data_IF_300700343778
#
_entry.id   IF_300700343778
#
_cell.length_a   1.000
_cell.length_b   1.000
_cell.length_c   1.000
_cell.angle_alpha   90.00
_cell.angle_beta   90.00
_cell.angle_gamma   90.00
#
_symmetry.space_group_name_H-M   'P 1'
#
loop_
_entity.id
_entity.type
_entity.pdbx_description
1 polymer ?
#
# COMPACT_ATOMS: atom_id res chain seq x y z
N UNK A 1 -6.34 -9.89 15.87
CA UNK A 1 -5.51 -8.51 15.52
C UNK A 1 -6.78 -7.70 14.06
N UNK A 2 -6.36 -6.50 13.94
CA UNK A 2 -7.17 -6.25 12.80
C UNK A 2 -6.59 -5.36 11.89
N UNK A 3 -6.99 -4.66 10.89
CA UNK A 3 -5.94 -3.78 10.22
C UNK A 3 -7.05 -2.35 9.38
N UNK A 4 -6.16 -1.28 9.32
CA UNK A 4 -6.16 -0.56 8.57
C UNK A 4 -4.92 -0.13 7.09
N UNK A 5 -6.12 0.10 6.21
CA UNK A 5 -5.34 0.01 4.77
C UNK A 5 -5.63 1.93 4.27
N UNK A 6 -4.75 2.32 4.57
CA UNK A 6 -4.66 3.55 3.89
C UNK A 6 -4.59 4.08 2.61
N UNK A 7 -6.06 3.98 1.70
CA UNK A 7 -6.06 3.71 0.74
C UNK A 7 -7.15 5.31 -0.09
N UNK A 8 -7.58 6.10 0.68
CA UNK A 8 -7.76 7.60 0.43
C UNK A 8 -7.02 8.46 -0.52
N UNK A 9 -5.95 8.02 -0.85
CA UNK A 9 -4.96 8.87 -1.63
C UNK A 9 -5.53 9.08 -3.06
N UNK A 10 -5.10 10.44 -3.51
CA UNK A 10 -5.33 10.89 -4.92
C UNK A 10 -4.80 10.23 -5.69
N UNK A 11 -3.35 9.88 -5.43
CA UNK A 11 -2.50 9.16 -6.41
C UNK A 11 -2.18 10.42 -7.56
N UNK A 12 -2.11 11.75 -7.36
CA UNK A 12 -1.55 12.57 -8.48
C UNK A 12 -0.79 12.64 -9.33
N UNK A 13 0.66 11.80 -8.94
CA UNK A 13 1.75 11.72 -9.85
C UNK A 13 1.61 10.06 -10.57
N UNK A 14 0.73 9.34 -10.22
CA UNK A 14 -0.16 7.99 -10.95
C UNK A 14 -0.83 8.58 -12.18
N UNK A 15 -1.31 10.03 -12.29
CA UNK A 15 -1.86 10.30 -13.55
C UNK A 15 -0.97 10.22 -14.88
N UNK A 16 -1.90 9.46 -15.96
CA UNK A 16 -3.54 8.92 -16.03
C UNK A 16 -4.03 7.88 -15.37
N UNK A 17 -3.02 6.81 -15.16
CA UNK A 17 -3.78 5.54 -14.59
C UNK A 17 -5.14 5.77 -13.64
N UNK A 18 -4.35 6.84 -12.76
CA UNK A 18 -5.81 7.07 -11.26
C UNK A 18 -6.92 7.36 -11.96
N UNK A 19 -6.70 7.92 -13.31
CA UNK A 19 -7.88 7.79 -13.70
C UNK A 19 -9.12 6.87 -14.23
N UNK A 20 -8.35 6.10 -14.17
CA UNK A 20 -8.87 4.74 -14.79
C UNK A 20 -9.31 3.64 -13.01
N UNK A 21 -8.46 3.68 -12.09
CA UNK A 21 -8.79 2.77 -11.34
C UNK A 21 -7.99 4.12 -9.73
N UNK A 22 -8.29 3.96 -8.94
CA UNK A 22 -7.54 4.09 -7.64
C UNK A 22 -6.35 3.49 -7.46
N UNK A 23 -5.18 3.91 -6.96
CA UNK A 23 -4.06 3.37 -6.85
C UNK A 23 -4.05 1.78 -6.32
N UNK A 24 -4.40 1.47 -4.97
CA UNK A 24 -4.04 0.72 -4.58
C UNK A 24 -5.23 -0.46 -5.13
N UNK A 25 -6.46 -0.49 -6.01
CA UNK A 25 -6.87 -1.11 -6.86
C UNK A 25 -6.46 -1.20 -7.94
N UNK A 26 -4.94 -0.84 -8.44
CA UNK A 26 -4.24 -1.17 -9.93
C UNK A 26 -3.91 -2.96 -9.77
N UNK A 27 -3.92 -3.00 -11.31
CA UNK A 27 -3.30 -4.31 -10.52
C UNK A 27 -2.07 -4.84 -10.24
N UNK A 28 -1.58 -5.44 -9.62
CA UNK A 28 0.06 -6.09 -9.22
C UNK A 28 -0.02 -7.74 -9.76
N UNK A 29 0.37 -8.03 -10.92
CA UNK A 29 -0.06 -9.37 -11.23
C UNK A 29 -1.22 -9.16 -11.77
N UNK A 30 -1.75 -10.48 -11.58
CA UNK A 30 -3.11 -11.00 -11.51
C UNK A 30 -4.34 -10.54 -10.59
N UNK A 31 -3.60 -9.66 -9.55
CA UNK A 31 -4.85 -9.00 -8.55
C UNK A 31 -4.54 -7.86 -8.12
N UNK A 32 -5.61 -7.26 -7.53
CA UNK A 32 -5.08 -5.62 -7.02
C UNK A 32 -3.71 -5.50 -6.09
N UNK A 33 -3.17 -4.40 -5.81
CA UNK A 33 -2.62 -3.98 -4.90
C UNK A 33 -2.92 -4.25 -3.39
N UNK A 34 -4.16 -3.86 -3.28
CA UNK A 34 -4.83 -4.02 -1.95
C UNK A 34 -5.02 -5.46 -1.64
N UNK A 35 -5.50 -6.26 -2.60
CA UNK A 35 -5.31 -7.66 -2.33
C UNK A 35 -4.29 -8.46 -1.65
N UNK A 36 -3.11 -8.09 -2.49
CA UNK A 36 -1.88 -8.52 -1.75
C UNK A 36 -1.43 -7.88 -0.29
N UNK A 37 -2.09 -7.26 0.16
CA UNK A 37 -1.63 -6.55 1.36
C UNK A 37 -2.85 -6.89 2.48
N UNK A 38 -3.65 -7.29 2.16
CA UNK A 38 -4.89 -7.95 2.49
C UNK A 38 -4.43 -9.85 2.49
N UNK A 39 -4.31 -10.11 1.92
CA UNK A 39 -3.89 -11.59 2.15
C UNK A 39 -2.36 -11.57 2.72
N UNK A 40 -1.28 -10.81 3.04
CA UNK A 40 -0.47 -10.93 3.68
C UNK A 40 -1.02 -11.17 5.18
N UNK A 41 -1.65 -9.25 5.86
CA UNK A 41 -2.16 -9.17 7.07
C UNK A 41 -3.25 -10.41 7.39
N UNK A 42 -4.30 -10.76 6.69
CA UNK A 42 -4.75 -12.19 6.42
C UNK A 42 -4.00 -13.58 6.80
N UNK A 43 -2.99 -13.62 6.23
CA UNK A 43 -2.08 -14.54 6.65
C UNK A 43 -1.51 -14.74 8.09
N UNK A 44 -1.31 -13.41 8.61
CA UNK A 44 -0.72 -12.92 9.92
C UNK A 44 -1.66 -13.16 11.16
N UNK A 45 -2.90 -13.44 10.86
CA UNK A 45 -3.91 -14.01 11.56
C UNK A 45 -4.83 -12.56 11.58
N UNK A 46 -5.02 -11.39 10.68
CA UNK A 46 -5.99 -10.45 10.58
C UNK A 46 -7.56 -11.09 10.39
N UNK A 47 -8.56 -10.54 10.82
CA UNK A 47 -9.68 -11.21 10.56
C UNK A 47 -11.15 -9.88 10.73
N UNK A 48 -10.93 -8.79 11.05
CA UNK A 48 -11.31 -7.54 10.52
C UNK A 48 -10.42 -6.49 9.56
N UNK A 49 -10.93 -5.93 8.72
CA UNK A 49 -10.07 -4.98 7.99
C UNK A 49 -10.87 -3.54 8.13
N UNK A 50 -10.30 -2.75 7.61
CA UNK A 50 -11.24 -1.45 7.14
C UNK A 50 -9.79 -0.85 6.37
N UNK A 51 -10.91 -0.09 5.51
CA UNK A 51 -9.86 0.78 4.43
C UNK A 51 -11.16 1.94 3.94
N UNK A 52 -9.88 2.91 3.86
CA UNK A 52 -10.74 4.78 3.81
C UNK A 52 -10.28 4.94 2.16
N UNK A 53 -11.25 5.73 1.56
CA UNK A 53 -11.75 5.56 0.28
C UNK A 53 -11.79 6.64 0.24
N UNK A 54 -11.19 7.88 -1.07
CA UNK A 54 -11.77 9.03 -1.57
C UNK A 54 -12.68 9.10 -2.97
N UNK A 55 -12.17 7.98 -3.56
CA UNK A 55 -12.73 8.55 -4.85
C UNK A 55 -12.64 7.19 -5.97
N UNK A 56 -13.86 7.13 -7.00
CA UNK A 56 -13.83 5.91 -7.77
C UNK A 56 -15.07 4.46 -6.56
N UNK A 57 -15.76 5.20 -6.45
CA UNK A 57 -16.81 4.38 -5.09
C UNK A 57 -16.89 2.86 -5.56
N UNK A 58 -17.50 2.99 -6.80
CA UNK A 58 -18.11 1.89 -7.84
C UNK A 58 -16.72 0.58 -8.16
N UNK A 59 -15.90 1.60 -7.98
CA UNK A 59 -14.30 0.44 -8.26
C UNK A 59 -14.62 -0.51 -6.66
N UNK A 60 -14.46 -0.14 -5.82
CA UNK A 60 -14.16 0.01 -4.84
C UNK A 60 -15.19 -1.17 -4.25
N UNK A 61 -16.57 -0.86 -4.72
CA UNK A 61 -17.98 -1.62 -4.33
C UNK A 61 -17.71 -3.24 -5.29
N UNK A 62 -17.17 -3.08 -6.27
CA UNK A 62 -16.93 -4.25 -7.72
C UNK A 62 -15.85 -5.11 -7.03
N UNK A 63 -14.95 -4.73 -6.22
CA UNK A 63 -13.24 -5.19 -5.57
C UNK A 63 -14.15 -5.36 -4.53
N UNK A 64 -14.89 -5.51 -3.74
CA UNK A 64 -15.77 -5.61 -2.45
C UNK A 64 -17.01 -5.85 -2.36
N UNK A 65 -17.75 -6.49 -3.08
CA UNK A 65 -18.98 -6.69 -3.30
C UNK A 65 -19.93 -6.85 -2.02
N UNK A 66 -19.16 -7.64 -1.29
CA UNK A 66 -19.65 -8.61 -0.20
C UNK A 66 -19.36 -7.65 0.93
N UNK A 67 -18.52 -6.52 1.14
CA UNK A 67 -18.07 -6.00 2.21
C UNK A 67 -16.98 -7.42 2.77
N UNK A 68 -16.49 -7.94 2.25
CA UNK A 68 -15.81 -9.30 3.13
C UNK A 68 -14.55 -9.24 1.90
N UNK A 69 -13.58 -9.88 2.64
CA UNK A 69 -12.26 -10.58 2.10
C UNK A 69 -12.04 -11.67 3.04
N UNK A 70 -12.22 -13.10 2.34
CA UNK A 70 -12.03 -14.47 2.65
C UNK A 70 -12.74 -14.72 3.74
N UNK A 71 -14.31 -14.24 3.78
CA UNK A 71 -15.00 -14.62 4.52
C UNK A 71 -14.85 -13.22 5.96
N UNK A 72 -13.88 -12.88 6.13
CA UNK A 72 -13.91 -11.50 6.92
C UNK A 72 -14.62 -10.04 6.90
N UNK A 73 -14.96 -9.60 7.43
CA UNK A 73 -15.45 -8.68 7.18
C UNK A 73 -14.78 -7.25 7.05
N UNK A 74 -14.82 -6.43 5.72
CA UNK A 74 -14.08 -5.12 5.49
C UNK A 74 -15.09 -3.75 5.80
N UNK A 75 -14.67 -3.29 6.48
CA UNK A 75 -15.03 -1.82 6.41
C UNK A 75 -14.79 -0.78 5.39
N UNK A 76 -15.51 0.11 4.50
CA UNK A 76 -14.67 0.68 3.48
C UNK A 76 -15.48 2.22 4.09
N UNK A 77 -14.78 2.93 4.92
CA UNK A 77 -14.86 3.91 5.60
C UNK A 77 -14.93 5.39 4.07
N UNK A 78 -15.73 5.75 3.37
CA UNK A 78 -15.58 6.83 2.51
C UNK A 78 -15.15 8.33 2.84
N UNK A 79 -14.63 8.54 2.27
CA UNK A 79 -13.86 10.21 2.81
C UNK A 79 -14.31 11.07 1.39
N UNK A 80 -15.46 12.16 1.60
CA UNK A 80 -16.37 12.99 0.62
C UNK A 80 -14.50 13.94 -0.06
N UNK A 81 -13.53 13.92 1.01
CA UNK A 81 -12.17 14.78 0.80
C UNK A 81 -11.15 13.86 1.70
N UNK A 82 -10.11 13.72 1.00
CA UNK A 82 -9.24 13.13 1.89
C UNK A 82 -8.68 13.59 3.09
N UNK A 83 -9.00 12.92 4.26
CA UNK A 83 -8.77 13.40 5.54
C UNK A 83 -7.40 13.40 6.30
N UNK A 84 -6.39 12.87 5.01
CA UNK A 84 -5.18 12.69 5.72
C UNK A 84 -4.80 11.12 6.58
N UNK A 85 -3.57 11.08 7.01
CA UNK A 85 -3.37 9.84 7.91
C UNK A 85 -4.09 9.95 9.21
N UNK A 86 -4.19 10.98 9.79
CA UNK A 86 -4.70 11.27 11.38
C UNK A 86 -5.90 11.07 10.84
N UNK A 87 -6.75 11.95 9.72
CA UNK A 87 -8.21 12.14 10.15
C UNK A 87 -9.12 10.54 9.57
N UNK A 88 -8.26 9.80 8.41
CA UNK A 88 -9.13 8.70 8.10
C UNK A 88 -8.55 7.81 9.52
N UNK A 89 -7.85 7.53 10.32
CA UNK A 89 -7.40 6.89 11.31
C UNK A 89 -8.54 7.33 12.15
N UNK A 90 -8.79 8.53 12.69
CA UNK A 90 -9.83 9.03 13.55
C UNK A 90 -11.46 8.47 13.29
N UNK A 91 -11.47 7.94 11.97
CA UNK A 91 -12.98 8.39 11.77
C UNK A 91 -13.56 6.91 11.45
N UNK A 92 -12.17 5.62 11.10
CA UNK A 92 -12.59 4.12 11.53
C UNK A 92 -12.62 4.03 12.88
N UNK A 93 -11.63 4.30 13.99
CA UNK A 93 -12.04 4.48 15.18
C UNK A 93 -12.98 3.68 15.69
N UNK A 94 -14.60 3.95 15.25
CA UNK A 94 -15.75 3.52 16.19
C UNK A 94 -15.98 2.32 15.79
N UNK A 95 -15.02 1.71 14.58
CA UNK A 95 -15.20 0.17 14.12
C UNK A 95 -14.18 -0.98 14.81
N UNK A 96 -13.27 -0.03 15.18
CA UNK A 96 -11.85 -0.76 15.80
C UNK A 96 -12.30 -0.90 17.27
N UNK A 97 -11.99 -2.67 17.52
CA UNK A 97 -11.69 -3.13 18.83
C UNK A 97 -11.08 -2.52 19.54
N UNK A 98 -11.23 -2.12 20.47
CA UNK A 98 -10.24 -1.16 21.34
C UNK A 98 -9.01 -1.89 22.48
N UNK A 99 -9.19 -3.39 22.58
CA UNK A 99 -8.70 -4.22 23.25
C UNK A 99 -7.56 -5.18 22.62
N UNK A 100 -7.50 -4.47 20.85
CA UNK A 100 -6.35 -5.15 20.04
C UNK A 100 -5.76 -4.21 19.17
N UNK A 101 -4.12 -4.52 19.34
CA UNK A 101 -3.49 -3.81 18.34
C UNK A 101 -3.75 -3.58 16.82
N UNK A 102 -3.76 -2.60 16.65
CA UNK A 102 -4.23 -2.15 14.91
C UNK A 102 -2.86 -2.02 14.01
N UNK A 103 -3.01 -3.42 13.41
CA UNK A 103 -2.23 -2.65 11.75
C UNK A 103 -2.52 -1.63 11.25
N UNK A 104 -1.32 -1.21 11.17
CA UNK A 104 -2.17 0.10 9.60
C UNK A 104 -0.97 -0.07 8.65
N UNK A 105 -1.26 -0.11 7.34
CA UNK A 105 -0.56 -0.11 6.35
C UNK A 105 -1.00 0.80 4.72
N UNK A 106 0.15 1.66 4.37
CA UNK A 106 -0.13 2.91 3.59
C UNK A 106 -0.43 1.48 1.87
N UNK A 107 -1.50 1.91 1.31
CA UNK A 107 -2.43 1.14 0.41
C UNK A 107 -1.69 1.47 -0.64
N UNK A 108 -0.51 1.81 -1.02
CA UNK A 108 0.01 2.45 -2.04
C UNK A 108 1.88 1.59 -1.91
N UNK A 109 1.94 0.67 -1.31
CA UNK A 109 3.15 0.01 -0.90
C UNK A 109 3.26 -1.48 -1.06
N UNK A 110 3.61 -2.17 -2.17
CA UNK A 110 3.76 -3.24 -2.03
C UNK A 110 5.20 -4.05 -1.21
N UNK A 111 5.13 -5.01 -0.07
CA UNK A 111 6.12 -5.29 0.57
C UNK A 111 5.69 -6.53 1.27
N UNK A 112 6.88 -7.19 1.69
CA UNK A 112 6.53 -8.74 2.12
C UNK A 112 7.19 -8.79 3.36
N UNK A 113 7.07 -7.57 4.30
CA UNK A 113 7.30 -7.66 5.57
C UNK A 113 7.10 -7.96 6.31
N UNK A 114 6.98 -9.05 7.32
CA UNK A 114 6.12 -10.22 8.20
C UNK A 114 5.05 -9.58 9.44
N UNK A 115 4.33 -9.68 9.14
CA UNK A 115 3.23 -8.48 10.53
C UNK A 115 3.32 -8.94 11.85
N UNK A 116 3.23 -10.62 11.66
CA UNK A 116 3.63 -11.68 12.93
C UNK A 116 4.52 -11.02 13.43
N UNK A 117 6.08 -10.56 12.53
CA UNK A 117 6.84 -10.29 13.75
C UNK A 117 7.29 -9.21 13.70
N UNK A 118 6.37 -7.90 13.09
CA UNK A 118 6.32 -6.63 13.42
C UNK A 118 5.18 -6.82 14.60
N UNK A 119 4.28 -7.72 14.68
CA UNK A 119 3.49 -7.87 15.97
C UNK A 119 3.88 -8.05 17.36
N UNK A 120 5.12 -9.07 16.73
CA UNK A 120 6.25 -9.82 17.91
C UNK A 120 7.21 -8.47 18.76
N UNK A 121 7.59 -8.01 17.81
CA UNK A 121 8.56 -6.95 18.21
C UNK A 121 7.67 -5.72 18.86
N UNK A 122 6.42 -5.24 18.42
CA UNK A 122 5.79 -4.44 18.93
C UNK A 122 5.28 -5.32 20.62
N UNK A 123 4.69 -6.11 20.58
CA UNK A 123 4.52 -6.57 21.93
C UNK A 123 5.67 -6.82 22.93
N UNK A 124 6.86 -7.02 22.10
CA UNK A 124 7.92 -7.07 23.26
C UNK A 124 8.76 -5.69 23.45
N UNK A 125 8.34 -4.72 22.76
CA UNK A 125 8.67 -3.29 23.05
C UNK A 125 7.68 -2.44 24.28
N UNK A 126 6.76 -3.31 24.42
CA UNK A 126 5.53 -2.91 25.07
C UNK A 126 5.13 -1.20 25.21
N UNK A 127 5.70 -1.11 23.91
CA UNK A 127 5.45 0.81 23.89
C UNK A 127 3.70 0.78 22.47
N UNK A 128 3.33 2.09 22.46
CA UNK A 128 2.19 2.29 22.05
C UNK A 128 2.31 2.20 20.49
N UNK A 129 3.17 2.64 19.70
CA UNK A 129 3.54 2.49 18.48
C UNK A 129 5.00 2.16 18.16
N UNK A 130 4.53 1.04 16.84
CA UNK A 130 5.90 0.49 16.23
C UNK A 130 6.32 0.91 15.03
N UNK A 131 7.06 1.22 14.42
CA UNK A 131 7.51 1.52 12.97
C UNK A 131 7.91 0.17 12.75
N UNK A 132 7.45 0.17 11.19
CA UNK A 132 8.56 -1.06 9.95
C UNK A 132 9.22 -0.08 10.04
N UNK A 133 10.91 -0.24 9.72
CA UNK A 133 11.93 0.73 9.30
C UNK A 133 12.88 -0.36 8.79
N UNK A 134 13.54 1.02 7.64
CA UNK A 134 14.65 0.91 6.35
C UNK A 134 15.60 1.26 6.90
N UNK A 135 16.70 0.47 6.61
CA UNK A 135 17.98 1.72 6.48
C UNK A 135 18.87 1.07 5.02
N UNK A 136 18.02 0.62 4.65
CA UNK A 136 18.52 0.48 2.71
C UNK A 136 17.72 1.34 1.82
N UNK A 137 18.67 1.42 0.81
CA UNK A 137 17.96 2.72 -0.37
C UNK A 137 16.81 3.33 0.38
N UNK A 138 16.82 4.94 -0.50
CA UNK A 138 15.36 5.38 -0.47
C UNK A 138 15.62 6.65 0.60
N UNK A 139 14.74 7.35 0.89
CA UNK A 139 14.82 8.93 1.92
C UNK A 139 14.74 8.33 3.35
N UNK A 140 15.84 8.60 3.61
CA UNK A 140 15.67 8.66 5.38
C UNK A 140 15.65 9.57 5.59
N UNK A 141 14.68 9.90 7.12
CA UNK A 141 14.08 10.85 7.45
C UNK A 141 13.14 10.19 8.67
N UNK A 142 13.74 9.15 9.42
CA UNK A 142 13.79 8.68 10.65
C UNK A 142 15.06 8.05 11.42
N UNK A 143 15.12 9.24 12.56
CA UNK A 143 16.10 9.00 13.34
C UNK A 143 15.41 7.54 14.29
N UNK A 144 16.36 6.26 15.10
CA UNK A 144 16.06 5.47 15.46
C UNK A 144 17.97 4.84 16.23
N UNK A 145 17.32 4.81 17.43
CA UNK A 145 18.47 3.94 18.15
C UNK A 145 18.37 2.25 18.21
N UNK A 146 19.14 2.24 17.81
CA UNK A 146 19.07 0.60 17.78
C UNK A 146 19.64 -0.55 19.27
N UNK A 147 20.11 0.74 19.87
CA UNK A 147 20.38 0.09 21.49
C UNK A 147 19.34 -0.08 22.17
N UNK A 148 18.61 0.76 21.95
CA UNK A 148 17.33 1.20 23.08
C UNK A 148 16.20 0.48 21.91
N UNK A 149 16.08 0.23 20.60
CA UNK A 149 15.32 0.03 19.63
C UNK A 149 14.09 0.96 20.09
N UNK A 150 14.23 2.29 20.21
CA UNK A 150 13.41 3.25 20.04
C UNK A 150 13.55 4.40 18.86
N UNK A 151 12.47 4.91 18.12
CA UNK A 151 12.41 6.33 17.51
C UNK A 151 12.96 7.22 18.03
N UNK A 152 14.00 8.07 17.38
CA UNK A 152 14.12 9.40 18.63
C UNK A 152 14.12 10.54 17.72
N UNK A 153 13.74 10.45 16.49
CA UNK A 153 13.19 11.91 15.09
C UNK A 153 12.42 11.33 14.16
N UNK A 154 11.55 12.15 13.86
CA UNK A 154 10.86 12.03 12.37
C UNK A 154 10.61 13.11 11.71
N UNK A 155 11.40 12.87 10.57
CA UNK A 155 11.62 14.48 9.46
C UNK A 155 12.38 15.05 10.06
N UNK A 156 13.39 14.97 10.91
CA UNK A 156 13.76 15.76 11.63
C UNK A 156 13.65 17.33 12.70
N UNK A 157 12.31 16.71 12.82
CA UNK A 157 11.07 17.24 13.29
C UNK A 157 11.69 17.99 14.64
N UNK A 158 12.11 17.09 15.49
CA UNK A 158 12.85 17.57 16.75
C UNK A 158 14.15 17.98 16.97
N UNK A 159 14.75 18.07 16.20
CA UNK A 159 16.36 18.12 15.57
C UNK A 159 17.05 17.15 16.42
N UNK A 160 16.84 16.24 16.99
CA UNK A 160 17.86 14.97 17.84
C UNK A 160 18.38 14.29 16.45
N UNK A 161 17.64 14.17 15.60
CA UNK A 161 18.76 12.78 14.66
C UNK A 161 18.01 13.49 13.13
N UNK A 162 19.00 13.47 12.11
CA UNK A 162 18.81 13.65 10.55
C UNK A 162 17.97 12.42 9.89
N UNK A 163 18.30 11.39 10.65
CA UNK A 163 17.30 10.07 10.26
C UNK A 163 18.33 9.50 9.49
N UNK A 164 18.86 7.99 9.56
CA UNK A 164 19.38 6.60 8.84
C UNK A 164 18.27 6.00 8.72
N UNK A 165 17.27 5.61 8.59
CA UNK A 165 16.19 4.81 8.10
C UNK A 165 15.14 5.42 7.93
N UNK A 166 14.18 4.85 7.28
CA UNK A 166 13.19 5.05 6.43
C UNK A 166 11.96 4.24 6.79
N UNK A 167 10.58 4.93 7.13
CA UNK A 167 9.62 4.04 7.82
C UNK A 167 8.73 3.26 6.33
N UNK A 168 8.29 2.41 6.87
CA UNK A 168 8.15 1.52 5.54
C UNK A 168 6.83 1.45 5.29
N UNK A 169 6.06 2.65 5.92
CA UNK A 169 4.70 2.24 5.32
C UNK A 169 4.20 1.34 6.31
N UNK A 170 4.17 0.62 7.13
CA UNK A 170 3.91 -0.35 7.96
C UNK A 170 3.94 -0.42 9.66
N UNK A 171 2.88 0.04 10.39
CA UNK A 171 2.90 0.22 11.60
C UNK A 171 2.00 -0.67 12.35
N UNK A 172 2.39 -0.60 14.03
CA UNK A 172 1.57 -1.37 15.17
C UNK A 172 1.47 -0.23 15.97
N UNK A 173 0.05 -0.35 16.23
CA UNK A 173 -0.34 1.16 17.38
C UNK A 173 -1.47 0.51 18.15
N UNK A 174 -1.44 0.58 19.27
CA UNK A 174 -2.39 0.78 20.25
C UNK A 174 -3.58 1.32 20.33
N UNK A 175 -5.11 1.49 20.17
CA UNK A 175 -5.94 1.89 20.13
C UNK A 175 -6.22 3.16 20.97
N UNK A 176 -5.57 3.35 22.15
CA UNK A 176 -5.05 3.66 23.38
C UNK A 176 -4.88 5.23 22.46
N UNK A 177 -4.04 5.35 21.56
CA UNK A 177 -3.67 6.83 20.79
C UNK A 177 -4.24 7.37 20.22
N UNK A 178 -6.03 7.16 20.33
CA UNK A 178 -7.41 7.61 19.11
C UNK A 178 -7.40 9.59 20.71
N UNK A 179 -6.88 8.72 22.36
CA UNK A 179 -7.03 9.96 23.02
C UNK A 179 -6.87 10.71 23.03
N UNK A 180 -5.42 10.82 21.85
CA UNK A 180 -4.62 11.88 21.16
C UNK A 180 -4.71 13.03 20.01
N UNK A 181 -6.08 12.24 19.10
CA UNK A 181 -6.71 12.73 18.48
C UNK A 181 -7.14 14.23 18.93
N UNK A 182 -7.21 15.36 17.88
CA UNK A 182 -7.69 16.02 17.57
C UNK A 182 -9.60 16.21 18.64
N UNK A 183 -10.18 16.97 19.52
CA UNK A 183 -11.33 17.00 19.40
C UNK A 183 -11.80 17.26 18.24
N UNK A 184 -13.22 16.48 18.04
CA UNK A 184 -13.91 16.75 16.94
C UNK A 184 -14.78 18.06 17.08
N UNK A 185 -14.26 19.18 15.92
CA UNK A 185 -15.43 20.09 15.78
C UNK A 185 -16.77 18.61 14.84
N UNK A 186 -16.37 17.74 13.83
CA UNK A 186 -16.84 16.28 13.43
C UNK A 186 -16.06 15.65 12.90
N UNK A 187 -16.68 14.39 12.52
CA UNK A 187 -16.15 12.93 12.45
C UNK A 187 -15.04 13.61 11.07
N UNK A 188 -15.07 14.57 10.21
CA UNK A 188 -14.67 14.55 8.89
C UNK A 188 -13.68 15.28 9.00
N UNK A 189 -13.03 15.92 9.81
CA UNK A 189 -11.87 17.01 10.46
C UNK A 189 -10.42 16.11 9.79
N UNK A 190 -9.83 16.85 8.60
CA UNK A 190 -8.39 16.74 7.83
C UNK A 190 -7.13 16.78 9.10
N UNK A 191 -6.49 15.69 9.03
CA UNK A 191 -5.10 16.17 9.94
C UNK A 191 -4.30 15.02 9.33
N UNK A 192 -2.82 15.42 10.13
CA UNK A 192 -1.59 14.26 9.55
C UNK A 192 -1.81 13.72 11.20
N UNK A 193 -1.06 12.18 11.03
CA UNK A 193 -0.72 11.60 12.06
C UNK A 193 0.83 12.08 12.65
N UNK A 194 1.20 12.43 11.62
CA UNK A 194 2.98 12.83 12.43
C UNK A 194 3.06 13.66 13.53
N UNK A 195 2.37 15.26 14.11
CA UNK A 195 2.39 15.46 14.91
C UNK A 195 2.44 14.10 16.37
N UNK A 196 1.42 13.85 16.25
CA UNK A 196 0.85 12.70 17.23
C UNK A 196 1.89 11.61 17.51
N UNK A 197 2.99 11.74 16.33
CA UNK A 197 3.90 10.58 16.34
C UNK A 197 5.12 11.50 16.58
N UNK A 198 4.92 12.60 16.98
CA UNK A 198 6.25 13.10 17.52
C UNK A 198 6.00 13.53 19.11
N UNK A 199 4.51 13.47 19.40
CA UNK A 199 4.59 13.88 20.66
C UNK A 199 4.62 12.01 21.48
N UNK A 200 4.58 10.82 20.91
CA UNK A 200 5.05 10.03 21.36
C UNK A 200 6.40 9.71 21.69
N UNK A 201 7.20 10.20 20.36
CA UNK A 201 8.73 10.03 20.73
C UNK A 201 9.29 10.46 21.79
N UNK A 202 8.78 11.88 21.92
CA UNK A 202 9.20 12.72 22.75
C UNK A 202 9.02 12.27 24.05
N UNK A 203 7.71 11.25 24.40
CA UNK A 203 7.32 10.53 25.96
C UNK A 203 8.12 8.95 26.02
N UNK A 204 9.13 8.80 24.46
CA UNK A 204 9.72 7.52 24.43
C UNK A 204 8.75 6.53 24.02
N UNK A 205 7.29 6.85 23.79
CA UNK A 205 6.19 5.48 23.32
C UNK A 205 6.43 4.82 21.65
N UNK A 206 7.23 5.62 21.11
CA UNK A 206 7.50 4.62 19.69
C UNK A 206 9.18 3.69 19.42
N UNK A 207 8.65 2.66 19.44
CA UNK A 207 9.64 1.79 18.60
C UNK A 207 9.64 1.70 17.46
N UNK A 208 11.05 1.51 16.87
CA UNK A 208 11.44 0.34 15.16
C UNK A 208 11.50 -0.78 15.12
N UNK A 209 11.16 -1.33 14.58
CA UNK A 209 11.81 -2.70 13.80
C UNK A 209 12.28 -2.85 12.79
N UNK A 210 13.55 -3.00 12.27
CA UNK A 210 14.35 -2.85 10.56
C UNK A 210 13.94 -4.12 10.18
N UNK A 211 13.47 -4.07 8.64
CA UNK A 211 13.17 -5.04 8.18
C UNK A 211 13.73 -5.03 6.80
N UNK A 212 15.06 -4.48 6.89
CA UNK A 212 16.02 -4.70 5.30
C UNK A 212 16.57 -5.48 4.38
N UNK A 213 15.76 -6.71 5.15
CA UNK A 213 15.75 -7.76 4.27
C UNK A 213 14.73 -8.18 3.40
N UNK A 214 13.64 -7.40 3.76
CA UNK A 214 12.20 -7.55 2.82
C UNK A 214 11.98 -6.69 1.35
N UNK A 215 11.32 -7.35 0.72
CA UNK A 215 11.38 -6.72 -0.23
C UNK A 215 10.00 -5.63 -0.43
N UNK A 216 10.11 -4.33 -0.66
CA UNK A 216 9.76 -3.27 -0.29
C UNK A 216 9.67 -2.28 -1.95
N UNK A 217 8.37 -1.70 -2.56
CA UNK A 217 8.06 -1.18 -3.45
C UNK A 217 7.09 0.14 -3.70
N UNK A 218 7.39 1.43 -3.56
CA UNK A 218 6.66 2.19 -3.85
C UNK A 218 5.78 2.82 -5.05
N UNK A 219 5.16 2.51 -5.57
CA UNK A 219 4.07 2.52 -6.13
C UNK A 219 3.78 3.88 -6.59
N UNK A 220 4.39 5.02 -6.83
CA UNK A 220 4.38 6.46 -6.65
C UNK A 220 4.34 6.83 -7.99
N UNK A 221 4.23 6.81 -9.17
CA UNK A 221 4.32 7.27 -10.83
C UNK A 221 3.89 6.06 -11.73
N UNK A 222 3.91 6.46 -12.64
CA UNK A 222 3.80 5.01 -14.22
C UNK A 222 5.34 4.11 -14.51
N UNK A 223 6.00 5.15 -13.89
CA UNK A 223 8.06 4.36 -13.97
C UNK A 223 7.76 3.11 -13.28
N UNK A 224 7.51 4.40 -11.74
CA UNK A 224 7.86 3.02 -10.55
C UNK A 224 7.04 2.05 -10.44
N UNK A 225 5.85 2.26 -10.83
CA UNK A 225 4.46 0.87 -10.93
C UNK A 225 5.28 0.22 -12.06
N UNK A 226 5.98 0.18 -13.15
CA UNK A 226 6.39 -0.57 -14.32
C UNK A 226 7.63 -1.11 -13.75
N UNK A 227 8.76 -0.51 -13.29
CA UNK A 227 9.62 -0.87 -13.09
C UNK A 227 9.77 -1.81 -11.26
N UNK A 228 8.82 -1.68 -10.48
CA UNK A 228 8.40 -2.51 -9.43
C UNK A 228 7.83 -3.43 -9.72
N UNK A 229 7.09 -3.86 -11.16
CA UNK A 229 6.78 -4.68 -11.16
C UNK A 229 7.27 -5.86 -12.09
N UNK A 230 8.18 -5.56 -12.79
CA UNK A 230 9.40 -5.82 -13.50
C UNK A 230 10.40 -6.67 -12.93
N UNK A 231 10.55 -6.04 -11.69
CA UNK A 231 11.61 -6.78 -10.52
C UNK A 231 11.13 -7.43 -9.67
N UNK A 232 9.64 -7.42 -9.59
CA UNK A 232 9.23 -8.33 -8.78
C UNK A 232 8.78 -9.47 -9.03
N UNK A 233 9.57 -10.68 -8.67
CA UNK A 233 9.88 -12.00 -8.97
C UNK A 233 8.15 -12.77 -8.67
N UNK A 234 7.62 -12.89 -9.79
CA UNK A 234 6.00 -13.69 -9.93
C UNK A 234 6.52 -14.98 -11.07
N UNK A 235 5.34 -16.05 -10.18
CA UNK A 235 5.42 -17.16 -11.18
C UNK A 235 4.08 -17.04 -11.67
N UNK A 236 3.47 -16.28 -11.90
CA UNK A 236 2.72 -15.95 -12.96
C UNK A 236 2.38 -14.76 -13.52
N UNK A 237 3.06 -14.66 -14.40
CA UNK A 237 3.37 -13.06 -15.03
C UNK A 237 1.82 -13.02 -16.21
N UNK A 238 1.90 -14.12 -17.43
CA UNK A 238 0.29 -14.07 -17.80
C UNK A 238 -0.43 -15.13 -17.19
N UNK A 239 -1.58 -14.20 -17.41
CA UNK A 239 -3.23 -15.12 -16.43
C UNK A 239 -3.75 -15.96 -18.03
N UNK A 240 -4.22 -17.05 -17.04
CA UNK A 240 -4.48 -18.28 -18.24
C UNK A 240 -5.63 -17.75 -18.99
N UNK A 241 -6.85 -16.76 -18.69
CA UNK A 241 -7.51 -16.21 -19.59
C UNK A 241 -7.35 -15.62 -20.98
N UNK A 242 -6.17 -15.14 -20.50
CA UNK A 242 -5.12 -14.40 -21.75
C UNK A 242 -5.39 -15.23 -23.12
N UNK A 243 -5.70 -14.49 -24.52
CA UNK A 243 -5.73 -14.57 -25.50
C UNK A 243 -4.49 -14.17 -26.57
N UNK A 244 -3.86 -15.29 -26.67
CA UNK A 244 -2.61 -14.63 -27.52
C UNK A 244 -2.42 -15.52 -28.94
N UNK A 245 -1.62 -14.35 -29.99
CA UNK A 245 -1.95 -14.78 -30.72
C UNK A 245 -0.46 -15.54 -31.28
N UNK A 246 -0.43 -16.81 -32.14
CA UNK A 246 0.97 -17.30 -32.01
C UNK A 246 2.14 -16.95 -32.63
N UNK A 247 2.00 -15.69 -33.12
CA UNK A 247 3.13 -15.19 -33.45
C UNK A 247 3.28 -13.87 -33.03
N UNK A 248 2.84 -13.66 -31.80
CA UNK A 248 3.43 -12.57 -31.31
C UNK A 248 4.49 -12.47 -29.93
N UNK A 249 5.17 -11.78 -30.46
CA UNK A 249 6.93 -11.89 -29.32
C UNK A 249 6.68 -10.97 -27.92
N UNK A 250 6.69 -12.11 -27.39
CA UNK A 250 6.11 -11.10 -25.41
C UNK A 250 7.64 -11.51 -24.65
N UNK A 251 8.22 -10.69 -24.59
CA UNK A 251 9.55 -10.73 -23.47
C UNK A 251 8.88 -11.88 -21.74
N UNK A 252 9.80 -12.23 -21.29
CA UNK A 252 9.11 -13.05 -20.25
C UNK A 252 9.11 -12.28 -19.06
N UNK A 253 9.49 -11.02 -18.63
CA UNK A 253 9.49 -10.13 -18.12
C UNK A 253 7.79 -9.60 -17.89
N UNK A 254 6.97 -9.64 -18.84
CA UNK A 254 5.76 -8.77 -19.30
C UNK A 254 5.01 -9.80 -18.47
N UNK A 255 3.71 -8.80 -17.87
CA UNK A 255 2.93 -9.10 -17.32
C UNK A 255 1.66 -9.23 -17.93
N UNK A 256 0.93 -9.70 -18.15
CA UNK A 256 -0.67 -10.18 -19.17
C UNK A 256 -1.94 -10.22 -18.25
N UNK A 257 -2.80 -9.26 -18.09
CA UNK A 257 -3.66 -9.50 -17.27
C UNK A 257 -5.17 -10.54 -17.74
N UNK A 258 -5.77 -10.46 -16.97
CA UNK A 258 -6.62 -11.51 -17.07
C UNK A 258 -7.80 -11.05 -18.28
N UNK A 259 -8.33 -12.00 -19.72
CA UNK A 259 -8.96 -11.78 -20.50
C UNK A 259 -8.26 -10.25 -21.76
N UNK A 260 -6.88 -10.09 -21.67
CA UNK A 260 -6.09 -9.70 -22.31
C UNK A 260 -6.47 -10.30 -23.65
N UNK A 261 -6.06 -9.66 -24.98
CA UNK A 261 -6.27 -9.91 -26.31
C UNK A 261 -4.83 -9.86 -26.94
N UNK A 262 -3.92 -10.06 -26.88
CA UNK A 262 -2.88 -9.73 -28.28
C UNK A 262 -3.07 -10.17 -29.37
N UNK A 263 -3.27 -9.35 -30.14
CA UNK A 263 -3.48 -9.64 -31.58
C UNK A 263 -1.70 -10.51 -32.37
N UNK A 264 -2.44 -10.67 -33.40
CA UNK A 264 -1.44 -11.17 -34.54
C UNK A 264 -0.58 -10.07 -34.82
N UNK A 265 0.75 -10.37 -34.81
CA UNK A 265 2.19 -8.58 -35.30
C UNK A 265 2.49 -8.30 -34.39
N UNK A 266 1.99 -8.14 -32.45
CA UNK A 266 2.43 -7.84 -31.71
C UNK A 266 3.65 -8.22 -31.16
N UNK A 267 4.68 -7.03 -31.02
CA UNK A 267 6.14 -7.21 -30.00
C UNK A 267 5.76 -6.81 -28.61
N UNK A 268 5.49 -7.00 -27.88
CA UNK A 268 6.25 -6.89 -26.01
C UNK A 268 7.73 -6.74 -25.53
N UNK A 269 7.95 -6.03 -25.47
CA UNK A 269 9.00 -5.89 -24.37
C UNK A 269 9.11 -5.22 -22.99
N UNK A 270 8.91 -5.84 -21.61
CA UNK A 270 9.07 -5.28 -20.54
C UNK A 270 7.66 -4.44 -20.42
N UNK A 271 6.56 -5.06 -20.69
CA UNK A 271 5.14 -4.17 -20.79
C UNK A 271 4.07 -5.12 -19.66
N UNK A 272 3.15 -4.08 -19.11
CA UNK A 272 2.14 -4.43 -18.47
C UNK A 272 1.19 -4.11 -19.26
N UNK A 273 0.31 -5.63 -19.23
CA UNK A 273 -1.07 -5.29 -20.03
C UNK A 273 -2.11 -5.37 -19.26
N UNK A 274 -2.94 -4.57 -18.45
CA UNK A 274 -4.17 -4.33 -18.11
C UNK A 274 -5.03 -5.86 -18.17
N UNK A 275 -5.59 -6.09 -17.58
CA UNK A 275 -7.72 -6.92 -17.77
C UNK A 275 -8.21 -5.96 -18.47
N UNK A 276 -8.49 -7.42 -19.37
CA UNK A 276 -9.41 -6.85 -20.61
C UNK A 276 -9.04 -6.26 -21.72
N UNK A 277 -7.23 -6.20 -21.61
CA UNK A 277 -6.64 -4.82 -22.64
C UNK A 277 -6.64 -5.72 -23.99
N UNK A 278 -7.11 -5.31 -24.98
CA UNK A 278 -7.24 -5.56 -26.71
C UNK A 278 -5.66 -4.70 -27.25
N UNK A 279 -4.65 -5.72 -27.54
CA UNK A 279 -3.21 -5.21 -27.93
C UNK A 279 -3.10 -5.07 -29.45
N UNK A 280 -3.35 -3.97 -29.96
CA UNK A 280 -3.11 -4.07 -32.17
C UNK A 280 -1.72 -4.74 -32.43
N UNK A 281 -1.76 -4.71 -33.74
CA UNK A 281 -0.17 -5.25 -34.19
C UNK A 281 0.68 -4.22 -34.15
N UNK A 282 1.96 -3.95 -33.53
CA UNK A 282 3.03 -3.57 -33.34
C UNK A 282 3.85 -3.38 -32.27
N UNK A 283 5.24 -2.58 -32.29
CA UNK A 283 5.96 -2.61 -31.20
C UNK A 283 6.06 -1.90 -29.70
N UNK A 284 5.69 -2.44 -28.29
CA UNK A 284 5.75 -2.13 -27.19
C UNK A 284 6.84 -2.01 -26.39
N UNK A 285 7.64 -1.22 -25.80
CA UNK A 285 8.64 -1.28 -24.98
C UNK A 285 8.35 -0.18 -23.88
N UNK A 286 8.86 -1.19 -22.76
CA UNK A 286 8.71 -0.41 -21.41
C UNK A 286 7.75 0.38 -21.62
N UNK A 287 5.92 -0.31 -21.61
CA UNK A 287 4.79 -0.04 -21.69
C UNK A 287 3.72 -0.40 -21.04
N UNK A 288 2.67 0.76 -20.15
CA UNK A 288 1.51 -0.09 -19.64
C UNK A 288 0.47 0.37 -20.56
N UNK A 289 -0.27 -0.43 -20.91
CA UNK A 289 -1.29 -1.24 -21.84
C UNK A 289 -2.65 -1.25 -21.03
N UNK A 290 -3.83 -0.19 -21.42
CA UNK A 290 -4.81 -0.78 -20.56
C UNK A 290 -6.05 -0.38 -21.27
N UNK A 291 -7.45 -0.70 -21.23
CA UNK A 291 -8.35 -0.59 -22.30
C UNK A 291 -8.48 0.45 -22.35
N UNK A 292 -8.34 1.79 -22.41
CA UNK A 292 -8.12 2.70 -22.46
C UNK A 292 -6.88 3.82 -23.09
N UNK A 293 -5.96 3.69 -22.60
CA UNK A 293 -4.87 4.34 -23.20
C UNK A 293 -3.61 3.33 -22.75
N UNK A 294 -2.32 3.82 -23.56
CA UNK A 294 -1.38 3.68 -23.71
C UNK A 294 -0.54 4.29 -22.73
N UNK A 295 0.54 4.03 -21.85
CA UNK A 295 1.41 5.22 -21.25
C UNK A 295 2.90 4.55 -21.63
N UNK A 296 3.75 4.98 -22.39
CA UNK A 296 4.93 4.00 -22.18
C UNK A 296 5.75 4.94 -21.29
N UNK A 297 7.12 4.56 -20.79
CA UNK A 297 7.54 4.76 -19.58
C UNK A 297 8.96 4.50 -20.07
N UNK A 298 10.12 5.88 -19.29
CA UNK A 298 11.41 5.53 -19.76
C UNK A 298 12.02 5.03 -19.38
#
# INVERSE_FOLDING_TARGET
>A
MQSFILCAGLGTRLAPLTHILPKPLMPMFQKPLVHHILDRHYAAGVRSFALNLSQHSIAWDKAFPAQQFRGCPIHLSHEQQPLDSGGGLKKIMSFIDKEKPLVVQNGDIYTDIPIDELLAAHRQSGKLLTLALRSVDGKKNVGFDPATGLVTDLRHALGVDAGSYQFAGVYIMEPSIAELFPAPADEETEFSIIPIWLELIKRGEVAGSVFDWANWYEIGSPQQYLDSVLEIPSAQRTHDSAIISADALISEDCVIGEHAHIKSGVELIDCIVWPRTHVEAGRYERCILTPCIKIPCS
#
